data_IF_570605167905
#
_entry.id   IF_570605167905
#
_cell.length_a   1.000
_cell.length_b   1.000
_cell.length_c   1.000
_cell.angle_alpha   90.00
_cell.angle_beta   90.00
_cell.angle_gamma   90.00
#
_symmetry.space_group_name_H-M   'P 1'
#
loop_
_entity.id
_entity.type
_entity.pdbx_description
1 polymer ?
#
# COMPACT_ATOMS: atom_id res chain seq x y z
N UNK A 1 22.00 -14.81 6.90
CA UNK A 1 22.51 -13.62 6.64
C UNK A 1 22.16 -13.34 5.47
N UNK A 2 21.34 -12.38 4.89
CA UNK A 2 20.94 -11.80 3.53
C UNK A 2 22.14 -10.70 3.35
N UNK A 3 23.48 -11.06 2.30
CA UNK A 3 23.86 -10.43 2.20
C UNK A 3 23.47 -9.09 1.65
N UNK A 4 22.94 -7.74 1.73
CA UNK A 4 22.62 -6.53 0.82
C UNK A 4 23.11 -6.63 -0.14
N UNK A 5 23.09 -6.77 -1.60
CA UNK A 5 24.14 -6.50 -2.66
C UNK A 5 23.81 -4.83 -2.51
N UNK A 6 25.53 -4.47 -2.66
CA UNK A 6 25.72 -3.48 -2.47
C UNK A 6 24.94 -2.31 -3.43
N UNK A 7 24.68 -2.70 -4.81
CA UNK A 7 23.70 -1.96 -5.88
C UNK A 7 21.85 -1.77 -5.08
N UNK A 8 21.50 -2.78 -4.28
CA UNK A 8 20.53 -2.72 -3.97
C UNK A 8 20.17 -1.77 -2.89
N UNK A 9 21.21 -1.67 -1.76
CA UNK A 9 21.81 -0.62 -0.86
C UNK A 9 21.43 0.55 -1.44
N UNK A 10 21.93 0.90 -2.51
CA UNK A 10 22.34 1.69 -3.32
C UNK A 10 20.64 2.14 -3.64
N UNK A 11 19.82 1.88 -4.48
CA UNK A 11 18.66 2.12 -4.56
C UNK A 11 17.36 2.04 -3.64
N UNK A 12 17.44 1.17 -1.94
CA UNK A 12 16.95 1.53 -0.92
C UNK A 12 17.39 2.73 -0.60
N UNK A 13 18.47 3.62 -0.65
CA UNK A 13 19.05 4.79 0.13
C UNK A 13 18.39 6.10 -0.90
N UNK A 14 18.40 5.58 -2.62
CA UNK A 14 18.05 6.79 -2.98
C UNK A 14 16.31 6.91 -2.81
N UNK A 15 15.94 5.62 -2.71
CA UNK A 15 14.17 5.69 -2.47
C UNK A 15 13.85 6.08 -1.19
N UNK A 16 14.63 5.74 0.12
CA UNK A 16 14.84 6.53 0.83
C UNK A 16 14.50 8.07 1.19
N UNK A 17 15.77 8.53 0.34
CA UNK A 17 15.97 9.99 0.57
C UNK A 17 14.80 10.82 -0.34
N UNK A 18 13.78 9.95 -1.44
CA UNK A 18 13.06 10.49 -2.30
C UNK A 18 11.64 10.43 -1.39
N UNK A 19 11.65 9.43 -0.29
CA UNK A 19 10.55 9.48 0.16
C UNK A 19 10.75 9.95 1.22
N UNK A 20 11.31 11.07 1.72
CA UNK A 20 11.46 11.74 2.63
C UNK A 20 11.67 13.14 1.99
N UNK A 21 11.04 13.20 0.69
CA UNK A 21 11.40 14.15 -0.57
C UNK A 21 10.06 14.55 -0.76
N UNK A 22 9.51 13.55 -0.94
CA UNK A 22 8.12 13.26 -1.44
C UNK A 22 6.94 12.82 -0.56
N UNK A 23 7.42 12.98 1.00
CA UNK A 23 5.67 13.66 2.13
C UNK A 23 5.49 14.65 1.17
N UNK A 24 5.79 15.54 0.39
CA UNK A 24 4.73 16.48 -0.61
C UNK A 24 4.49 15.91 -1.43
N UNK A 25 5.40 14.31 -2.20
CA UNK A 25 4.23 13.81 -3.33
C UNK A 25 2.98 13.32 -2.95
N UNK A 26 2.89 12.43 -1.53
CA UNK A 26 1.42 12.27 -1.07
C UNK A 26 0.15 13.28 -0.88
N UNK A 27 1.02 14.91 -0.55
CA UNK A 27 0.48 16.07 -0.34
C UNK A 27 0.00 16.32 -2.28
N UNK A 28 0.67 16.06 -3.04
CA UNK A 28 0.53 16.46 -4.23
C UNK A 28 -0.43 15.76 -5.50
N UNK A 29 -0.44 13.77 -4.78
CA UNK A 29 -1.43 13.10 -5.27
C UNK A 29 -2.19 13.09 -4.48
N UNK A 30 -2.37 13.92 -3.11
CA UNK A 30 -3.45 14.05 -2.03
C UNK A 30 -4.06 15.16 -3.26
N UNK A 31 -3.43 16.61 -3.54
CA UNK A 31 -3.80 17.41 -4.14
C UNK A 31 -4.56 17.24 -5.59
N UNK A 32 -4.05 16.39 -6.67
CA UNK A 32 -4.01 16.11 -8.05
C UNK A 32 -5.49 15.74 -7.46
N UNK A 33 -5.62 14.54 -6.78
CA UNK A 33 -6.52 13.66 -6.52
C UNK A 33 -8.18 14.65 -5.66
N UNK A 34 -7.30 15.79 -5.05
CA UNK A 34 -8.23 16.78 -4.46
C UNK A 34 -8.92 18.07 -5.34
N UNK A 35 -7.95 18.29 -6.14
CA UNK A 35 -8.57 19.45 -7.32
C UNK A 35 -9.40 19.02 -8.24
N UNK A 36 -9.08 17.85 -8.77
CA UNK A 36 -10.42 17.48 -9.55
C UNK A 36 -12.05 17.17 -9.22
N UNK A 37 -12.05 17.33 -7.95
CA UNK A 37 -13.63 17.29 -7.60
C UNK A 37 -14.31 17.82 -7.62
N UNK A 38 -14.86 17.98 -8.63
CA UNK A 38 -16.29 19.02 -9.16
C UNK A 38 -16.81 18.85 -7.58
N UNK A 39 -17.15 20.22 -7.10
CA UNK A 39 -18.22 20.62 -5.90
C UNK A 39 -19.55 19.73 -5.85
N UNK A 40 -19.34 18.81 -5.22
CA UNK A 40 -20.32 18.10 -5.02
C UNK A 40 -21.11 18.48 -3.69
N UNK A 41 -22.00 18.71 -4.07
CA UNK A 41 -23.02 19.41 -2.90
C UNK A 41 -22.45 19.01 -1.21
N UNK A 42 -22.22 19.98 -0.65
CA UNK A 42 -21.41 20.44 0.56
C UNK A 42 -22.94 20.19 2.14
N UNK A 43 -23.88 19.78 1.53
CA UNK A 43 -24.96 19.53 2.23
C UNK A 43 -24.93 18.12 3.40
N UNK A 44 -24.14 17.15 3.16
CA UNK A 44 -24.07 15.91 3.38
C UNK A 44 -23.40 15.82 5.02
N UNK A 45 -23.71 16.24 6.31
CA UNK A 45 -23.03 15.84 7.37
C UNK A 45 -23.22 14.25 7.59
N UNK A 46 -21.83 14.34 7.34
CA UNK A 46 -21.59 12.57 8.06
C UNK A 46 -21.92 12.61 9.61
N UNK A 47 -22.71 12.19 10.05
CA UNK A 47 -23.31 11.58 11.16
C UNK A 47 -22.18 10.49 11.83
N UNK A 48 -20.39 10.65 11.95
CA UNK A 48 -20.01 9.27 12.65
C UNK A 48 -19.70 9.42 13.86
N UNK A 49 -20.14 9.41 15.03
CA UNK A 49 -19.79 9.59 16.54
C UNK A 49 -18.40 9.31 16.62
N UNK A 50 -17.62 9.37 17.09
CA UNK A 50 -16.26 9.07 17.70
C UNK A 50 -16.18 7.71 18.18
N UNK A 51 -17.26 7.43 18.95
CA UNK A 51 -17.03 6.26 20.13
C UNK A 51 -17.82 5.08 18.96
N UNK A 52 -18.96 5.20 17.88
CA UNK A 52 -19.33 4.56 17.13
C UNK A 52 -18.28 4.13 15.70
N UNK A 53 -17.23 5.12 15.96
CA UNK A 53 -15.71 4.44 14.97
C UNK A 53 -14.90 3.45 15.71
N UNK A 54 -14.90 4.01 17.34
CA UNK A 54 -13.89 3.03 18.10
C UNK A 54 -14.51 1.85 18.24
N UNK A 55 -16.03 1.56 18.17
CA UNK A 55 -16.31 0.35 18.23
C UNK A 55 -16.65 -0.43 16.90
N UNK A 56 -16.17 0.06 15.54
CA UNK A 56 -16.50 -0.51 14.21
C UNK A 56 -14.89 -0.60 14.26
N UNK A 57 -14.02 -0.07 14.82
CA UNK A 57 -12.28 -0.20 14.55
C UNK A 57 -11.89 -1.56 15.36
N UNK A 58 -12.54 -1.90 16.61
CA UNK A 58 -11.94 -2.62 17.59
C UNK A 58 -12.96 -3.94 16.83
N UNK A 59 -14.19 -4.02 16.05
CA UNK A 59 -15.03 -5.08 15.60
C UNK A 59 -14.06 -5.75 14.52
N UNK A 60 -13.21 -4.90 13.68
CA UNK A 60 -12.23 -4.91 12.43
C UNK A 60 -11.27 -5.54 13.08
N UNK A 61 -10.16 -5.23 13.81
CA UNK A 61 -9.21 -5.79 14.32
C UNK A 61 -9.64 -6.68 15.14
N UNK A 62 -10.56 -7.79 15.42
CA UNK A 62 -10.98 -8.91 15.99
C UNK A 62 -11.11 -9.68 14.70
N UNK A 63 -11.64 -9.27 13.68
CA UNK A 63 -11.41 -10.07 12.16
C UNK A 63 -9.87 -10.27 11.46
N UNK A 64 -8.92 -9.37 11.67
CA UNK A 64 -8.10 -8.94 10.90
C UNK A 64 -6.67 -9.37 11.40
N UNK A 65 -5.60 -10.11 10.69
CA UNK A 65 -3.88 -9.99 11.04
C UNK A 65 -3.78 -8.87 11.61
N UNK A 66 -3.72 -8.04 11.12
CA UNK A 66 -3.38 -6.40 11.03
C UNK A 66 -3.99 -5.97 12.31
N UNK A 67 -2.94 -5.26 13.05
CA UNK A 67 -3.16 -4.09 14.40
C UNK A 67 -3.44 -2.80 14.40
N UNK A 68 -5.39 -2.43 14.28
CA UNK A 68 -5.96 -1.09 14.10
C UNK A 68 -6.57 -0.73 15.23
N UNK A 69 -5.25 0.25 15.73
CA UNK A 69 -5.60 0.97 16.94
C UNK A 69 -6.42 2.33 16.55
N UNK A 70 -7.48 2.87 17.21
CA UNK A 70 -7.60 4.21 17.27
C UNK A 70 -6.64 4.80 17.75
N UNK A 71 -6.66 6.28 16.52
CA UNK A 71 -6.07 7.64 17.17
C UNK A 71 -7.08 8.37 16.26
N UNK A 72 -6.34 9.96 16.78
CA UNK A 72 -7.62 11.56 16.41
C UNK A 72 -6.87 11.73 14.73
N UNK A 73 -5.86 10.87 14.55
CA UNK A 73 -5.46 11.03 12.86
C UNK A 73 -6.31 10.33 12.19
N UNK A 74 -6.41 8.84 12.58
CA UNK A 74 -7.02 8.32 11.84
C UNK A 74 -8.51 8.70 11.35
N UNK A 75 -9.19 8.95 12.30
CA UNK A 75 -10.08 9.67 12.64
C UNK A 75 -10.45 10.75 11.52
N UNK A 76 -9.80 11.59 11.47
CA UNK A 76 -9.89 12.87 10.97
C UNK A 76 -9.45 12.42 9.38
N UNK A 77 -8.32 11.04 9.00
CA UNK A 77 -8.20 10.99 7.58
C UNK A 77 -9.19 9.84 6.79
N UNK A 78 -10.20 9.07 8.16
CA UNK A 78 -11.70 8.67 7.86
C UNK A 78 -13.12 9.12 7.45
N UNK A 79 -13.11 10.76 8.26
CA UNK A 79 -13.85 11.31 8.00
C UNK A 79 -13.53 12.18 6.98
N UNK A 80 -12.45 12.46 6.33
CA UNK A 80 -12.13 13.26 5.26
C UNK A 80 -12.36 12.31 4.11
N UNK A 81 -12.08 11.46 4.41
CA UNK A 81 -12.52 10.27 2.50
C UNK A 81 -14.13 10.32 2.88
N UNK A 82 -14.54 10.30 3.85
CA UNK A 82 -15.85 10.02 3.71
C UNK A 82 -16.83 10.93 3.20
N UNK A 83 -16.17 12.61 3.05
CA UNK A 83 -16.72 13.75 3.29
C UNK A 83 -16.10 14.19 1.79
N UNK A 84 -15.05 14.85 2.05
CA UNK A 84 -14.77 15.54 0.67
C UNK A 84 -14.16 14.93 -0.40
N UNK A 85 -13.83 13.25 0.16
CA UNK A 85 -13.05 12.51 -1.18
C UNK A 85 -14.10 11.31 -1.45
N UNK A 86 -15.34 11.74 -1.00
CA UNK A 86 -16.46 10.57 -1.49
C UNK A 86 -16.03 10.08 -3.16
N UNK A 87 -16.55 11.00 -3.93
CA UNK A 87 -16.03 10.97 -5.46
C UNK A 87 -15.09 9.75 -5.84
N UNK A 88 -13.95 10.14 -5.31
CA UNK A 88 -13.33 9.12 -5.15
C UNK A 88 -13.32 7.93 -4.66
N UNK A 89 -13.14 7.64 -3.52
CA UNK A 89 -14.12 5.78 -2.49
C UNK A 89 -14.85 5.58 -3.58
N UNK A 90 -15.83 6.34 -4.18
CA UNK A 90 -17.37 5.99 -5.36
C UNK A 90 -16.18 4.88 -6.80
N UNK A 91 -15.06 5.99 -6.76
CA UNK A 91 -14.69 5.62 -8.24
C UNK A 91 -13.28 4.30 -7.77
N UNK A 92 -13.10 4.51 -6.67
CA UNK A 92 -12.36 3.44 -6.03
C UNK A 92 -12.90 1.98 -6.08
N UNK A 93 -14.16 2.51 -5.12
CA UNK A 93 -14.93 0.84 -4.88
C UNK A 93 -15.59 0.25 -6.34
N UNK A 94 -16.21 1.22 -7.61
CA UNK A 94 -16.25 0.81 -8.51
C UNK A 94 -14.82 -0.45 -8.95
N UNK A 95 -14.33 0.25 -9.65
CA UNK A 95 -13.27 0.16 -10.22
C UNK A 95 -12.22 -1.44 -8.85
N UNK A 96 -12.84 -1.54 -7.83
CA UNK A 96 -12.59 -2.44 -6.98
C UNK A 96 -12.82 -3.78 -7.11
N UNK A 97 -14.22 -3.71 -7.70
CA UNK A 97 -15.43 -5.02 -8.14
C UNK A 97 -14.71 -5.57 -9.54
N UNK A 98 -13.85 -5.34 -10.33
CA UNK A 98 -13.23 -6.04 -11.76
C UNK A 98 -11.67 -6.29 -11.31
N UNK A 99 -10.95 -5.58 -10.10
CA UNK A 99 -9.81 -6.59 -9.88
C UNK A 99 -9.58 -7.54 -8.17
N UNK A 100 -10.86 -7.04 -7.47
CA UNK A 100 -10.59 -7.25 -6.39
C UNK A 100 -11.00 -9.02 -6.63
N UNK A 101 -11.37 -9.59 -7.44
CA UNK A 101 -11.37 -11.20 -7.43
C UNK A 101 -10.38 -11.67 -7.85
N UNK A 102 -9.80 -10.88 -8.87
CA UNK A 102 -7.82 -11.25 -9.08
C UNK A 102 -7.23 -11.40 -7.95
N UNK A 103 -7.42 -10.43 -7.09
CA UNK A 103 -6.13 -10.11 -6.49
C UNK A 103 -6.61 -10.76 -4.96
N UNK A 104 -8.09 -11.37 -4.51
CA UNK A 104 -8.46 -12.03 -3.36
C UNK A 104 -7.94 -13.75 -3.68
N UNK A 105 -7.92 -14.12 -5.24
CA UNK A 105 -7.59 -15.65 -5.97
C UNK A 105 -6.04 -15.48 -5.60
N UNK A 106 -5.43 -14.75 -6.14
CA UNK A 106 -3.51 -14.74 -5.61
C UNK A 106 -3.52 -14.82 -4.28
N UNK A 107 -4.25 -13.92 -3.58
CA UNK A 107 -3.69 -13.42 -2.19
C UNK A 107 -3.84 -14.71 -1.38
N UNK A 108 -4.93 -15.83 -1.49
CA UNK A 108 -5.44 -17.03 -1.26
C UNK A 108 -4.21 -18.38 -1.68
N UNK A 109 -4.14 -18.41 -2.60
CA UNK A 109 -3.38 -19.07 -3.89
C UNK A 109 -1.61 -18.76 -2.27
N UNK A 110 -1.31 -17.64 -1.77
CA UNK A 110 -0.30 -17.39 -1.52
C UNK A 110 -0.20 -17.60 -0.06
N UNK A 111 -1.20 -17.85 0.87
CA UNK A 111 -2.10 -17.34 2.48
C UNK A 111 -1.12 -16.59 2.78
N UNK A 112 -1.62 -15.24 1.91
CA UNK A 112 -1.64 -13.77 2.15
C UNK A 112 -2.98 -13.17 2.62
N UNK A 113 -3.06 -12.51 3.45
CA UNK A 113 -4.23 -12.31 3.95
C UNK A 113 -5.21 -11.06 2.85
N UNK A 114 -6.69 -11.60 2.82
CA UNK A 114 -7.28 -11.18 1.61
C UNK A 114 -7.63 -9.41 1.77
N UNK A 115 -7.45 -8.92 3.11
CA UNK A 115 -6.99 -7.50 3.68
C UNK A 115 -6.29 -6.63 2.47
N UNK A 116 -5.09 -7.32 2.02
CA UNK A 116 -3.96 -7.02 1.25
C UNK A 116 -3.94 -6.41 -0.02
N UNK A 117 -5.40 -6.71 -0.15
CA UNK A 117 -5.69 -6.42 -1.70
C UNK A 117 -5.92 -4.56 -1.34
N UNK A 118 -6.59 -4.12 -0.55
CA UNK A 118 -6.35 -3.14 -0.66
C UNK A 118 -5.23 -2.21 -0.48
N UNK A 119 -4.11 -2.85 -0.13
CA UNK A 119 -2.43 -2.07 -0.30
C UNK A 119 -2.56 -1.52 -1.90
N UNK A 120 -3.11 -2.15 -2.83
CA UNK A 120 -3.49 -1.53 -4.53
C UNK A 120 -3.66 -0.13 -4.51
N UNK A 121 -4.80 0.37 -4.02
CA UNK A 121 -5.18 0.86 -3.50
C UNK A 121 -4.85 2.53 -3.18
N UNK A 122 -3.68 1.99 -2.25
CA UNK A 122 -2.60 3.11 -1.62
C UNK A 122 -1.71 3.35 -2.35
N UNK A 123 -1.40 2.15 -3.41
CA UNK A 123 0.02 2.10 -4.20
C UNK A 123 -0.62 2.94 -5.87
N UNK A 124 -1.69 2.57 -6.20
CA UNK A 124 -1.57 3.30 -7.27
C UNK A 124 -3.58 3.75 -7.44
N UNK A 125 -4.40 4.02 -6.57
CA UNK A 125 -5.57 4.53 -6.80
C UNK A 125 -6.70 3.25 -7.77
N UNK A 126 -5.73 1.85 -8.44
CA UNK A 126 -5.96 0.75 -8.81
C UNK A 126 -5.74 1.41 -10.21
N UNK A 127 -4.74 2.08 -10.40
CA UNK A 127 -4.85 2.47 -11.73
C UNK A 127 -3.25 1.32 -12.02
N UNK A 128 -3.61 0.20 -13.35
CA UNK A 128 -2.59 -0.92 -13.66
C UNK A 128 -1.34 0.16 -14.63
N UNK A 129 -1.57 1.54 -15.14
CA UNK A 129 -0.53 1.72 -15.84
C UNK A 129 -0.05 3.22 -15.24
N UNK A 130 -0.52 3.64 -13.32
CA UNK A 130 0.68 3.95 -13.09
C UNK A 130 1.79 4.12 -12.64
N UNK A 131 2.30 5.39 -12.57
CA UNK A 131 4.22 5.69 -12.27
C UNK A 131 4.43 6.43 -11.68
N UNK A 132 5.18 5.82 -10.60
CA UNK A 132 5.93 7.26 -9.93
C UNK A 132 7.24 7.71 -10.79
N UNK A 133 7.70 8.89 -9.60
CA UNK A 133 8.84 9.68 -10.32
C UNK A 133 10.07 8.58 -10.78
N UNK A 134 10.49 7.72 -9.57
CA UNK A 134 10.86 7.13 -9.31
C UNK A 134 11.11 5.69 -9.97
N UNK A 135 10.11 5.47 -10.68
CA UNK A 135 10.13 4.40 -11.92
C UNK A 135 9.29 3.32 -11.28
N UNK A 136 8.41 3.10 -9.75
CA UNK A 136 7.42 2.29 -9.10
C UNK A 136 6.23 2.64 -10.56
N UNK A 137 6.11 1.17 -10.92
CA UNK A 137 5.55 1.08 -11.76
C UNK A 137 3.91 0.14 -12.07
N UNK A 138 2.66 0.42 -11.87
CA UNK A 138 1.15 -0.62 -12.15
C UNK A 138 0.94 -0.84 -10.61
N UNK A 139 -0.28 -1.46 -10.59
CA UNK A 139 -1.39 -1.68 -9.48
C UNK A 139 -0.33 -1.81 -7.90
N UNK A 140 0.42 -2.42 -7.92
CA UNK A 140 1.42 -2.42 -6.92
C UNK A 140 2.64 -1.87 -6.95
N UNK A 141 2.83 -1.04 -7.79
CA UNK A 141 3.88 -0.16 -7.72
C UNK A 141 5.26 -1.00 -7.27
N UNK A 142 5.73 -1.59 -8.56
CA UNK A 142 6.70 -2.47 -8.20
C UNK A 142 8.04 -1.64 -8.78
N UNK A 143 9.17 -1.69 -8.07
CA UNK A 143 9.94 -1.51 -8.54
C UNK A 143 10.98 -2.31 -9.55
N UNK A 144 11.99 -1.36 -10.60
CA UNK A 144 12.18 -2.58 -11.79
C UNK A 144 13.24 -3.25 -11.29
N UNK A 145 13.87 -3.80 -10.20
CA UNK A 145 14.73 -4.69 -9.71
C UNK A 145 13.86 -5.21 -8.99
N UNK A 146 12.84 -5.20 -7.81
CA UNK A 146 12.41 -6.28 -7.49
C UNK A 146 11.18 -6.81 -8.07
N UNK A 147 10.81 -5.94 -9.27
CA UNK A 147 9.60 -6.84 -10.23
C UNK A 147 10.63 -7.96 -10.76
N UNK A 148 11.70 -7.74 -11.41
CA UNK A 148 12.31 -8.73 -12.05
C UNK A 148 12.96 -9.65 -10.82
N UNK A 149 13.24 -9.48 -9.56
CA UNK A 149 13.26 -10.41 -8.38
C UNK A 149 12.00 -11.29 -8.42
N UNK A 150 11.19 -10.81 -8.70
CA UNK A 150 9.42 -11.75 -8.46
C UNK A 150 9.28 -12.11 -9.95
N UNK A 151 9.85 -12.24 -10.82
CA UNK A 151 9.55 -12.85 -12.28
C UNK A 151 8.48 -11.98 -13.58
N UNK A 152 8.88 -10.94 -12.92
CA UNK A 152 7.86 -10.03 -13.82
C UNK A 152 9.04 -9.88 -15.38
N UNK A 153 8.67 -9.78 -16.25
CA UNK A 153 9.29 -9.46 -17.68
C UNK A 153 9.09 -7.81 -17.38
N UNK A 154 10.10 -7.71 -17.82
CA UNK A 154 10.53 -5.67 -17.98
C UNK A 154 11.81 -5.73 -19.18
N UNK A 155 10.82 -4.66 -19.86
CA UNK A 155 11.99 -4.60 -20.84
C UNK A 155 11.78 -3.27 -21.74
N UNK A 156 12.26 -3.26 -22.67
CA UNK A 156 11.88 -2.07 -23.69
C UNK A 156 10.95 -2.23 -24.61
N UNK A 157 10.15 -3.25 -24.58
CA UNK A 157 8.97 -3.52 -25.65
C UNK A 157 7.46 -4.41 -24.24
N UNK A 158 7.93 -4.74 -23.24
CA UNK A 158 6.97 -5.12 -22.33
C UNK A 158 7.48 -4.63 -20.86
N UNK A 159 6.25 -4.46 -20.13
CA UNK A 159 6.61 -4.06 -18.72
C UNK A 159 5.65 -4.80 -18.09
N UNK A 160 5.75 -6.11 -17.77
CA UNK A 160 4.39 -6.61 -16.61
C UNK A 160 4.06 -6.17 -15.31
N UNK A 161 4.82 -5.14 -14.98
CA UNK A 161 4.12 -4.65 -13.76
C UNK A 161 3.29 -3.84 -13.81
N UNK A 162 2.70 -3.69 -15.18
CA UNK A 162 1.38 -3.13 -15.39
C UNK A 162 0.24 -4.48 -15.95
N UNK A 163 0.89 -5.41 -16.21
CA UNK A 163 0.05 -6.45 -16.11
C UNK A 163 -0.58 -7.12 -14.77
N UNK A 164 -2.68 -6.47 -14.81
CA UNK A 164 -2.42 -7.12 -13.54
C UNK A 164 -2.79 -8.81 -12.98
N UNK A 165 -2.40 -9.51 -13.89
CA UNK A 165 -2.13 -10.84 -13.35
C UNK A 165 -0.52 -11.27 -12.91
N UNK A 166 -0.20 -10.47 -13.93
CA UNK A 166 1.42 -10.97 -13.51
C UNK A 166 2.06 -10.35 -12.58
N UNK A 167 1.73 -9.16 -12.29
CA UNK A 167 1.58 -8.18 -10.94
C UNK A 167 1.61 -8.92 -9.54
N UNK A 168 0.31 -8.98 -9.63
CA UNK A 168 -0.78 -9.59 -8.90
C UNK A 168 -0.20 -11.07 -8.10
N UNK A 169 0.08 -11.70 -8.86
CA UNK A 169 0.77 -13.11 -8.43
C UNK A 169 2.65 -12.69 -7.91
N UNK A 170 3.19 -11.75 -8.45
CA UNK A 170 4.46 -11.17 -7.86
C UNK A 170 4.18 -10.59 -6.54
N UNK A 171 3.24 -9.41 -6.12
CA UNK A 171 2.84 -9.11 -5.14
C UNK A 171 2.77 -10.07 -3.74
N UNK A 172 1.82 -10.96 -4.59
CA UNK A 172 1.17 -12.19 -3.26
C UNK A 172 2.57 -12.83 -3.11
N UNK A 173 4.08 -13.52 -4.02
CA UNK A 173 5.30 -13.91 -3.79
C UNK A 173 5.72 -12.88 -3.06
N UNK A 174 5.70 -11.62 -3.10
CA UNK A 174 6.64 -10.80 -2.44
C UNK A 174 6.46 -10.63 -0.86
N UNK A 175 5.09 -10.49 -0.39
CA UNK A 175 4.32 -10.38 0.68
C UNK A 175 4.31 -11.24 1.61
N UNK A 176 4.06 -12.68 0.53
CA UNK A 176 4.41 -14.19 1.16
C UNK A 176 5.80 -14.12 2.15
N UNK A 177 7.26 -13.78 1.28
CA UNK A 177 8.30 -13.46 1.42
C UNK A 177 8.52 -12.81 2.74
N UNK A 178 7.88 -11.43 2.59
CA UNK A 178 7.87 -10.24 3.64
C UNK A 178 7.56 -10.81 5.28
N UNK A 179 6.17 -11.59 4.94
CA UNK A 179 5.77 -12.37 6.19
C UNK A 179 6.54 -13.75 6.73
N UNK A 180 7.42 -14.17 5.65
CA UNK A 180 8.29 -15.25 6.45
C UNK A 180 9.25 -14.32 7.00
N UNK A 181 10.40 -13.49 6.72
CA UNK A 181 11.17 -12.49 7.10
C UNK A 181 10.52 -12.33 8.67
N UNK A 182 9.34 -11.23 8.89
CA UNK A 182 9.08 -10.65 9.98
C UNK A 182 8.33 -11.61 10.53
N UNK A 183 7.38 -12.47 10.50
CA UNK A 183 6.42 -13.19 10.74
C UNK A 183 5.57 -12.34 11.99
N UNK A 184 5.24 -11.01 10.71
CA UNK A 184 4.50 -9.95 11.41
C UNK A 184 3.67 -9.52 9.91
N UNK A 185 2.60 -9.21 10.10
CA UNK A 185 1.67 -8.80 8.76
C UNK A 185 2.08 -7.13 8.76
N UNK A 186 2.06 -6.32 9.78
CA UNK A 186 2.23 -5.12 10.29
C UNK A 186 3.66 -4.59 9.45
N UNK A 187 4.73 -5.69 10.04
CA UNK A 187 6.01 -5.47 9.29
C UNK A 187 6.16 -5.49 7.98
N UNK A 188 5.37 -6.82 7.66
CA UNK A 188 5.50 -7.00 6.31
C UNK A 188 5.13 -5.85 5.23
N UNK A 189 4.08 -5.39 5.61
CA UNK A 189 3.51 -4.43 5.07
C UNK A 189 4.75 -2.92 5.28
N UNK A 190 5.05 -2.58 6.20
CA UNK A 190 6.34 -1.32 6.61
C UNK A 190 7.29 -1.80 5.35
N UNK A 191 7.54 -3.11 5.38
CA UNK A 191 8.45 -3.47 4.58
C UNK A 191 8.75 -3.57 3.06
N UNK A 192 7.43 -4.00 2.40
CA UNK A 192 6.74 -3.65 1.28
C UNK A 192 7.04 -2.57 0.95
N UNK A 193 6.46 -1.53 1.77
CA UNK A 193 6.64 0.43 1.72
C UNK A 193 8.23 0.68 1.32
N UNK A 194 9.34 0.40 2.41
CA UNK A 194 10.53 0.83 2.88
C UNK A 194 11.53 -0.38 2.70
N UNK A 195 11.07 -1.13 2.10
CA UNK A 195 12.36 -2.08 2.07
C UNK A 195 12.75 -3.35 3.51
N UNK A 196 12.46 -4.60 3.35
CA UNK A 196 13.08 -5.25 4.61
C UNK A 196 14.62 -4.91 5.42
N UNK A 197 15.45 -4.20 4.69
CA UNK A 197 16.59 -3.55 5.18
C UNK A 197 16.55 -2.60 6.45
N UNK A 198 15.42 -1.71 5.96
CA UNK A 198 14.77 -0.45 6.63
C UNK A 198 14.25 -1.02 7.75
N UNK A 199 13.05 -2.15 7.54
CA UNK A 199 12.38 -2.23 9.16
C UNK A 199 13.93 -2.78 10.14
N UNK A 200 14.22 -3.92 9.22
CA UNK A 200 15.50 -4.22 10.41
C UNK A 200 16.43 -3.25 10.51
N UNK A 201 16.88 -2.49 10.33
CA UNK A 201 17.31 -1.24 10.95
C UNK A 201 16.75 -0.58 12.22
N UNK A 202 15.46 -0.37 11.69
CA UNK A 202 14.48 0.12 13.11
C UNK A 202 14.36 -0.71 14.24
N UNK A 203 13.87 -2.02 13.33
CA UNK A 203 14.03 -3.05 14.89
C UNK A 203 15.52 -2.69 16.00
N UNK A 204 16.59 -2.90 14.87
CA UNK A 204 17.85 -2.65 15.54
C UNK A 204 18.25 -1.53 16.67
N UNK A 205 17.64 -0.35 15.73
CA UNK A 205 17.75 1.12 16.75
C UNK A 205 16.80 1.24 17.70
N UNK A 206 15.60 0.91 17.33
CA UNK A 206 14.79 0.78 19.06
C UNK A 206 14.51 -0.13 19.95
N UNK A 207 16.46 -1.10 19.93
CA UNK A 207 16.41 -2.22 20.95
C UNK A 207 15.82 -3.90 20.65
N UNK A 208 14.86 -3.87 19.16
CA UNK A 208 14.50 -5.04 19.31
C UNK A 208 12.90 -4.62 19.08
N UNK A 209 11.99 -3.57 19.14
CA UNK A 209 10.84 -3.21 19.08
C UNK A 209 10.25 -4.02 17.69
N UNK A 210 9.30 -4.56 17.87
CA UNK A 210 8.43 -4.79 16.61
C UNK A 210 7.15 -4.27 16.35
N UNK A 211 7.47 -3.04 16.86
CA UNK A 211 5.99 -2.38 16.65
C UNK A 211 5.87 -1.09 15.58
N UNK A 212 5.19 -0.88 14.59
CA UNK A 212 5.23 -0.15 13.32
C UNK A 212 4.15 0.62 13.49
#
# INVERSE_FOLDING_TARGET
KLQDLEEAYRYDSLWLAELHKNASLFDEMYQEVSSGSEELDSEYVLDLPTDTLKARLAKLNEKTPFNIAYNSSLESVIKSFLTRKRGLIERMLTTSQFYFPLFEQELDNYEVPLEVKYLAIVESALDPKAKSRVGATGLWQFMYGTGKMYGLDVSSYVDERSDPISATTAAAKYLKKLHGIFNDWDLALAAYNSGPGNVNKAIRRSGGYKNY
#
